data_IF_463850376355
#
_entry.id   IF_463850376355
#
_cell.length_a   1.000
_cell.length_b   1.000
_cell.length_c   1.000
_cell.angle_alpha   90.00
_cell.angle_beta   90.00
_cell.angle_gamma   90.00
#
_symmetry.space_group_name_H-M   'P 1'
#
loop_
_entity.id
_entity.type
_entity.pdbx_description
1 polymer ?
#
# COMPACT_ATOMS: atom_id res chain seq x y z
N UNK A 1 -3.99 -27.35 -29.95
CA UNK A 1 -4.27 -25.71 -28.73
C UNK A 1 -4.88 -25.18 -27.83
N UNK A 2 -5.35 -25.87 -27.08
CA UNK A 2 -6.30 -25.34 -26.37
C UNK A 2 -6.08 -25.60 -24.75
N UNK A 3 -4.54 -26.00 -24.49
CA UNK A 3 -4.08 -26.12 -23.31
C UNK A 3 -2.90 -25.31 -22.85
N UNK A 4 -2.84 -24.54 -23.86
CA UNK A 4 -1.48 -23.60 -23.97
C UNK A 4 -2.15 -22.20 -23.35
N UNK A 5 -3.33 -22.03 -23.42
CA UNK A 5 -3.98 -20.73 -22.93
C UNK A 5 -4.26 -21.00 -22.13
N UNK A 6 -4.75 -22.16 -21.06
CA UNK A 6 -5.27 -22.09 -19.77
C UNK A 6 -4.22 -21.67 -18.94
N UNK A 7 -2.93 -22.40 -19.10
CA UNK A 7 -1.59 -22.18 -18.44
C UNK A 7 -1.19 -20.72 -18.10
N UNK A 8 -1.27 -19.88 -18.89
CA UNK A 8 -1.22 -18.56 -19.39
C UNK A 8 -2.56 -17.11 -18.26
N UNK A 9 -3.38 -17.98 -18.21
CA UNK A 9 -4.68 -17.71 -17.59
C UNK A 9 -4.33 -18.01 -15.85
N UNK A 10 -3.79 -19.34 -15.54
CA UNK A 10 -3.53 -19.46 -14.28
C UNK A 10 -2.10 -18.90 -14.15
N UNK A 11 -0.90 -18.52 -14.84
CA UNK A 11 -0.26 -17.64 -14.12
C UNK A 11 -0.58 -16.21 -13.99
N UNK A 12 -1.53 -15.89 -14.27
CA UNK A 12 -2.31 -14.30 -14.54
C UNK A 12 -2.61 -14.13 -13.13
N UNK A 13 -2.99 -15.55 -11.87
CA UNK A 13 -3.46 -15.11 -11.06
C UNK A 13 -2.62 -14.09 -10.17
N UNK A 14 -2.26 -12.53 -10.25
CA UNK A 14 -1.94 -11.78 -9.99
C UNK A 14 -2.79 -11.87 -7.97
N UNK A 15 -1.77 -11.73 -7.00
CA UNK A 15 -1.87 -11.21 -5.68
C UNK A 15 -3.08 -10.03 -5.74
N UNK A 16 -4.11 -10.41 -5.90
CA UNK A 16 -5.18 -9.64 -5.47
C UNK A 16 -5.63 -8.83 -3.89
N UNK A 17 -4.54 -9.37 -2.89
CA UNK A 17 -4.63 -9.27 -1.62
C UNK A 17 -4.03 -7.67 -1.22
N UNK A 18 -4.66 -6.56 -1.27
CA UNK A 18 -4.41 -5.79 -0.39
C UNK A 18 -4.02 -6.17 0.82
N UNK A 19 -3.04 -5.29 1.64
CA UNK A 19 -2.22 -5.77 2.74
C UNK A 19 -2.63 -4.47 3.87
N UNK A 20 -3.07 -4.43 5.12
CA UNK A 20 -3.37 -3.99 5.87
C UNK A 20 -2.25 -3.84 7.12
N UNK A 21 -2.69 -2.03 7.86
CA UNK A 21 -0.75 -2.07 8.64
C UNK A 21 -2.21 -1.13 9.94
N UNK A 22 -2.60 -2.02 10.65
CA UNK A 22 -3.38 -0.98 12.34
C UNK A 22 -2.41 -0.42 13.38
N UNK A 23 -2.38 0.37 13.92
CA UNK A 23 -1.50 1.12 15.02
C UNK A 23 -2.02 0.16 16.41
N UNK A 24 -1.36 0.06 16.89
CA UNK A 24 -1.49 -0.78 18.21
C UNK A 24 -2.26 0.70 19.55
N UNK A 25 -2.90 -0.12 19.99
CA UNK A 25 -3.39 0.61 21.70
C UNK A 25 -1.51 0.51 21.97
N UNK A 26 -1.36 2.03 22.88
CA UNK A 26 0.00 1.67 23.48
C UNK A 26 0.06 0.84 24.79
N UNK A 27 1.15 0.61 24.66
CA UNK A 27 1.31 -0.51 25.95
C UNK A 27 0.47 -1.97 25.75
N UNK A 28 -0.28 -2.32 24.17
CA UNK A 28 -0.97 -3.47 24.17
C UNK A 28 -0.93 -4.28 22.78
N UNK A 29 -0.86 -5.56 22.45
CA UNK A 29 -0.97 -5.94 21.07
C UNK A 29 -1.72 -5.60 20.56
N UNK A 30 -2.99 -4.80 21.09
CA UNK A 30 -4.68 -4.63 20.26
C UNK A 30 -4.65 -3.98 19.32
N UNK A 31 -5.50 -4.13 18.49
CA UNK A 31 -5.76 -2.92 17.31
C UNK A 31 -6.39 -1.72 17.90
N UNK A 32 -5.97 -0.53 17.23
CA UNK A 32 -6.79 1.09 18.28
C UNK A 32 -7.69 1.12 16.69
N UNK A 33 -8.80 0.98 17.03
CA UNK A 33 -9.82 1.07 15.99
C UNK A 33 -10.24 2.86 15.85
N UNK A 34 -9.95 2.88 16.77
CA UNK A 34 -10.21 4.97 16.97
C UNK A 34 -8.37 5.25 15.73
N UNK A 35 -7.71 4.80 15.35
CA UNK A 35 -7.03 5.54 14.94
C UNK A 35 -6.90 5.33 13.52
N UNK A 36 -6.58 6.13 12.34
CA UNK A 36 -6.69 5.77 10.74
C UNK A 36 -5.70 4.49 10.89
N UNK A 37 -6.49 3.42 9.10
CA UNK A 37 -5.53 2.58 8.99
C UNK A 37 -4.20 2.90 7.64
N UNK A 38 -3.38 1.99 7.50
CA UNK A 38 -2.41 1.90 6.03
C UNK A 38 -3.09 1.02 5.65
N UNK A 39 -3.14 1.25 4.13
CA UNK A 39 -3.26 0.55 3.24
C UNK A 39 -2.44 0.34 2.33
N UNK A 40 -2.03 -1.48 2.20
CA UNK A 40 -0.80 -1.46 0.90
C UNK A 40 -1.53 -2.05 0.08
N UNK A 41 -1.65 -1.28 -1.48
CA UNK A 41 -1.68 -1.95 -2.69
C UNK A 41 -0.90 -1.58 -3.42
N UNK A 42 -0.80 -2.53 -4.39
CA UNK A 42 0.91 -2.48 -5.62
C UNK A 42 1.55 -2.09 -5.50
N UNK A 43 2.31 -2.40 -4.38
CA UNK A 43 3.39 -1.12 -3.28
C UNK A 43 3.12 -0.11 -3.32
N UNK A 44 1.71 0.34 -3.08
CA UNK A 44 1.41 1.69 -2.87
C UNK A 44 1.06 1.75 -1.08
N UNK A 45 1.49 2.64 -0.43
CA UNK A 45 0.79 2.85 0.76
C UNK A 45 0.22 4.23 1.13
N UNK A 46 -1.66 3.70 0.98
CA UNK A 46 -2.24 4.52 1.52
C UNK A 46 -2.90 5.07 2.67
N UNK A 47 -3.68 5.98 3.21
CA UNK A 47 -4.54 6.17 3.97
C UNK A 47 -5.98 5.80 3.69
N UNK A 48 -7.22 5.33 3.99
CA UNK A 48 -8.42 5.81 3.56
C UNK A 48 -9.48 6.93 3.77
N UNK A 49 -10.07 7.42 3.23
CA UNK A 49 -10.99 8.21 3.82
C UNK A 49 -12.12 7.91 4.93
N UNK A 50 -11.69 8.64 6.68
CA UNK A 50 -11.85 8.46 7.67
C UNK A 50 -13.85 7.65 7.10
N UNK A 51 -13.75 6.93 7.71
CA UNK A 51 -15.49 6.03 7.53
C UNK A 51 -15.73 5.41 6.46
N UNK A 52 -14.70 5.17 5.31
CA UNK A 52 -14.88 4.75 4.04
C UNK A 52 -13.44 3.37 3.21
N UNK A 53 -13.52 2.59 2.78
CA UNK A 53 -12.78 1.97 1.77
C UNK A 53 -12.35 2.65 0.68
N UNK A 54 -12.56 4.17 0.66
CA UNK A 54 -11.94 5.01 -0.37
C UNK A 54 -10.57 5.31 -0.27
N UNK A 55 -9.60 5.12 -0.95
CA UNK A 55 -8.72 5.64 -1.13
C UNK A 55 -8.62 7.23 -0.53
N UNK A 56 -8.04 7.98 0.34
CA UNK A 56 -7.75 10.04 0.68
C UNK A 56 -6.42 9.89 -0.17
N UNK A 57 -6.93 10.67 -1.72
CA UNK A 57 -5.37 11.44 -2.44
C UNK A 57 -4.97 13.11 -2.05
N UNK A 58 -5.70 13.05 -0.66
CA UNK A 58 -5.64 14.43 -0.57
C UNK A 58 -4.05 14.91 1.02
N UNK A 59 -4.36 13.44 1.47
CA UNK A 59 -3.10 13.50 2.05
C UNK A 59 -2.03 12.65 1.09
N UNK A 60 -0.15 12.59 2.00
CA UNK A 60 0.57 12.26 0.79
C UNK A 60 0.54 10.71 0.72
N UNK A 61 0.84 10.24 -0.43
CA UNK A 61 0.77 8.85 -0.39
C UNK A 61 2.42 8.48 -0.58
N UNK A 62 2.46 7.25 -0.10
CA UNK A 62 4.03 6.44 -0.44
C UNK A 62 4.01 5.27 -1.21
N UNK A 63 5.28 5.05 -1.31
CA UNK A 63 5.39 3.90 -2.60
C UNK A 63 6.81 3.33 -1.94
N UNK A 64 6.51 2.13 -2.07
CA UNK A 64 7.61 0.77 -1.62
C UNK A 64 8.41 0.73 -3.10
N UNK A 65 9.77 1.06 -3.45
CA UNK A 65 10.30 0.96 -3.91
C UNK A 65 11.68 0.59 -3.57
N UNK A 66 12.84 0.06 -4.90
CA UNK A 66 14.15 -0.39 -4.58
C UNK A 66 14.14 -0.72 -3.16
N UNK A 67 13.44 -1.10 -1.91
CA UNK A 67 13.28 -1.61 -0.64
C UNK A 67 13.70 -0.15 -0.04
N UNK A 68 12.61 0.78 -0.42
CA UNK A 68 12.61 1.88 0.58
C UNK A 68 10.93 2.21 0.51
N UNK A 69 10.53 2.90 1.20
CA UNK A 69 9.58 3.46 1.26
C UNK A 69 9.78 4.94 0.99
N UNK A 70 9.00 5.90 -0.18
CA UNK A 70 9.33 7.10 -0.20
C UNK A 70 7.63 7.65 -0.72
N UNK A 71 7.73 9.27 -0.27
CA UNK A 71 6.67 10.30 -0.26
C UNK A 71 6.58 10.17 -1.96
N UNK A 72 5.31 10.46 -2.63
CA UNK A 72 4.28 10.70 -3.84
C UNK A 72 4.94 12.21 -3.80
N UNK A 73 4.94 12.68 -5.26
CA UNK A 73 4.44 13.96 -5.73
C UNK A 73 2.86 14.60 -4.94
N UNK A 74 2.57 15.07 -4.38
CA UNK A 74 1.31 16.00 -3.72
C UNK A 74 0.26 15.32 -5.50
N UNK A 75 -0.69 14.98 -4.97
CA UNK A 75 -2.17 14.54 -5.59
C UNK A 75 -2.09 13.06 -6.95
N UNK A 76 -0.07 13.23 -7.09
CA UNK A 76 -0.04 11.64 -7.67
C UNK A 76 0.34 10.57 -7.27
N UNK A 77 0.71 9.40 -7.80
CA UNK A 77 1.33 7.94 -7.41
C UNK A 77 2.52 8.01 -8.02
N UNK A 78 2.88 9.35 -8.27
CA UNK A 78 4.66 9.11 -9.20
C UNK A 78 5.67 9.28 -7.76
N UNK A 79 6.44 8.60 -7.62
CA UNK A 79 7.69 8.54 -6.71
C UNK A 79 8.46 10.40 -6.63
N UNK A 80 8.30 10.57 -5.75
CA UNK A 80 9.18 12.08 -5.14
C UNK A 80 10.75 11.57 -5.18
N UNK A 81 11.39 11.59 -6.53
CA UNK A 81 13.12 11.16 -6.45
C UNK A 81 13.90 12.37 -6.33
N UNK A 82 13.36 13.57 -5.72
CA UNK A 82 13.94 14.60 -4.71
C UNK A 82 14.13 14.61 -3.29
N UNK A 83 13.19 13.45 -2.94
CA UNK A 83 14.08 12.75 -1.17
C UNK A 83 14.03 11.47 -1.37
N UNK A 84 14.97 10.84 0.08
CA UNK A 84 15.35 9.86 0.47
C UNK A 84 14.16 9.33 0.65
N UNK A 85 14.45 8.13 1.51
CA UNK A 85 13.08 7.05 1.61
C UNK A 85 12.75 7.59 3.08
N UNK A 86 11.90 7.27 3.50
CA UNK A 86 11.41 7.55 4.83
C UNK A 86 11.45 6.44 5.47
N UNK A 87 11.02 5.28 4.93
CA UNK A 87 11.90 3.97 6.20
C UNK A 87 12.53 3.03 4.80
N UNK A 88 13.22 2.10 5.81
CA UNK A 88 13.94 0.90 4.72
C UNK A 88 12.92 -0.09 5.22
N UNK A 89 12.86 -1.05 4.28
CA UNK A 89 12.59 -2.46 4.45
C UNK A 89 13.79 -3.36 4.12
N UNK A 90 13.77 -4.51 4.92
CA UNK A 90 14.83 -5.22 5.23
C UNK A 90 14.12 -6.46 4.67
#
# INVERSE_FOLDING_TARGET
MKYKLTIVISLLSCNLNSEVIYKTIPNTPFKDITEPVLVIDKNIIYKPIPGTNIKDITEPIMIIDKGGIYPTLPGTTLRDYSVMPEFVIE
#
